data_IF_669272997385
#
_entry.id   IF_669272997385
#
_cell.length_a   1.000
_cell.length_b   1.000
_cell.length_c   1.000
_cell.angle_alpha   90.00
_cell.angle_beta   90.00
_cell.angle_gamma   90.00
#
_symmetry.space_group_name_H-M   'P 1'
#
loop_
_entity.id
_entity.type
_entity.pdbx_description
1 polymer ?
#
# COMPACT_ATOMS: atom_id res chain seq x y z
N UNK A 1 22.18 -20.76 1.38
CA UNK A 1 20.86 -20.47 1.92
C UNK A 1 19.73 -20.49 0.62
N UNK A 2 18.83 -20.45 1.04
CA UNK A 2 17.77 -20.61 -0.07
C UNK A 2 16.94 -18.71 0.65
N UNK A 3 16.88 -18.09 -0.24
CA UNK A 3 16.36 -16.65 -0.31
C UNK A 3 14.73 -16.23 -0.74
N UNK A 4 14.27 -15.40 -0.77
CA UNK A 4 12.81 -14.80 -1.10
C UNK A 4 13.12 -13.66 -1.75
N UNK A 5 13.42 -14.00 -3.38
CA UNK A 5 13.19 -12.74 -4.43
C UNK A 5 11.05 -12.51 -4.68
N UNK A 6 11.35 -11.41 -4.65
CA UNK A 6 9.79 -10.57 -5.12
C UNK A 6 9.66 -9.90 -6.50
N UNK A 7 9.28 -10.09 -7.06
CA UNK A 7 9.81 -10.01 -8.60
C UNK A 7 8.87 -9.32 -9.34
N UNK A 8 9.16 -7.81 -9.62
CA UNK A 8 8.14 -6.89 -10.51
C UNK A 8 8.27 -7.46 -11.48
N UNK A 9 7.33 -8.33 -12.55
CA UNK A 9 7.27 -8.32 -13.83
C UNK A 9 6.72 -6.99 -14.14
N UNK A 10 6.78 -7.20 -15.83
CA UNK A 10 6.29 -6.22 -16.52
C UNK A 10 4.70 -5.63 -15.83
N UNK A 11 3.70 -6.15 -16.20
CA UNK A 11 2.53 -5.47 -15.43
C UNK A 11 2.88 -5.00 -13.80
N UNK A 12 3.45 -5.52 -13.41
CA UNK A 12 3.28 -4.85 -11.87
C UNK A 12 4.08 -3.28 -12.18
N UNK A 13 5.37 -3.54 -12.70
CA UNK A 13 6.11 -2.05 -13.17
C UNK A 13 5.00 -1.29 -13.77
N UNK A 14 3.82 -1.27 -13.90
CA UNK A 14 2.38 -0.02 -14.90
C UNK A 14 1.73 0.16 -13.71
N UNK A 15 2.17 0.07 -12.37
CA UNK A 15 1.47 -0.01 -10.99
C UNK A 15 1.47 1.59 -11.04
N UNK A 16 1.64 2.67 -12.18
CA UNK A 16 1.62 4.13 -11.44
C UNK A 16 0.55 4.49 -10.35
N UNK A 17 0.47 5.32 -9.80
CA UNK A 17 1.54 6.69 -9.26
C UNK A 17 2.69 5.74 -8.50
N UNK A 18 2.48 4.77 -8.50
CA UNK A 18 3.57 3.96 -7.08
C UNK A 18 5.05 3.40 -7.87
N UNK A 19 4.50 2.74 -8.93
CA UNK A 19 5.85 2.25 -9.69
C UNK A 19 6.87 3.30 -9.79
N UNK A 20 6.58 4.77 -9.79
CA UNK A 20 7.55 5.76 -9.90
C UNK A 20 8.76 5.75 -8.63
N UNK A 21 8.44 5.39 -7.62
CA UNK A 21 9.04 5.33 -6.17
C UNK A 21 9.54 4.31 -5.23
N UNK A 22 8.42 3.30 -5.70
CA UNK A 22 8.45 1.97 -4.86
C UNK A 22 8.19 0.75 -5.87
N UNK A 23 9.26 -0.44 -5.21
CA UNK A 23 8.78 -1.86 -5.90
C UNK A 23 7.28 -1.94 -5.09
N UNK A 24 6.26 -2.59 -5.91
CA UNK A 24 5.44 -2.89 -5.97
C UNK A 24 5.00 -3.98 -5.17
N UNK A 25 6.24 -4.87 -4.49
CA UNK A 25 6.19 -5.86 -2.81
C UNK A 25 5.98 -4.98 -1.75
N UNK A 26 6.47 -3.72 -1.78
CA UNK A 26 6.14 -2.47 -0.44
C UNK A 26 4.84 -1.73 -0.76
N UNK A 27 4.10 -2.33 -1.46
CA UNK A 27 2.48 -1.92 -1.48
C UNK A 27 1.88 -2.65 -0.35
N UNK A 28 1.13 -1.66 0.60
CA UNK A 28 -0.17 -2.33 1.22
C UNK A 28 -1.32 -3.01 0.66
N UNK A 29 -1.70 -4.41 0.39
CA UNK A 29 -2.55 -4.74 0.53
C UNK A 29 -3.62 -5.65 1.47
N UNK A 30 -4.66 -4.76 1.92
CA UNK A 30 -5.42 -5.35 3.19
C UNK A 30 -4.53 -4.55 3.86
N UNK A 31 -4.00 -5.68 5.26
CA UNK A 31 -3.26 -4.84 6.32
C UNK A 31 -1.77 -5.30 6.13
N UNK A 32 -1.75 -5.69 5.29
CA UNK A 32 0.28 -5.30 5.12
C UNK A 32 0.60 -5.50 3.87
N UNK A 33 1.82 -5.51 4.04
CA UNK A 33 2.79 -5.17 2.89
C UNK A 33 2.81 -6.26 2.19
N UNK A 34 3.21 -6.34 0.35
CA UNK A 34 2.91 -7.79 -0.11
C UNK A 34 4.01 -8.52 0.27
N UNK A 35 5.15 -7.94 0.72
CA UNK A 35 6.62 -8.41 1.47
C UNK A 35 5.86 -8.86 2.09
N UNK A 36 5.51 -8.75 3.18
CA UNK A 36 5.29 -9.23 4.86
C UNK A 36 3.65 -10.16 4.91
N UNK A 37 3.68 -10.23 3.54
CA UNK A 37 2.30 -11.84 3.47
C UNK A 37 3.30 -12.41 2.85
N UNK A 38 4.27 -12.18 1.67
CA UNK A 38 5.45 -13.79 1.46
C UNK A 38 5.79 -13.61 2.42
N UNK A 39 6.56 -13.65 3.33
CA UNK A 39 7.58 -13.89 4.46
C UNK A 39 6.63 -14.65 5.57
N UNK A 40 5.37 -14.32 5.30
CA UNK A 40 4.32 -15.40 6.01
C UNK A 40 4.19 -16.98 5.67
N UNK A 41 4.15 -16.91 4.21
CA UNK A 41 4.14 -17.64 3.52
C UNK A 41 5.52 -18.68 3.71
N UNK A 42 6.50 -17.87 3.27
CA UNK A 42 8.13 -18.15 2.89
C UNK A 42 8.76 -17.80 3.93
N UNK A 43 8.82 -18.39 5.04
CA UNK A 43 9.61 -17.66 6.13
C UNK A 43 10.88 -17.88 6.05
N UNK A 44 12.05 -17.54 4.93
CA UNK A 44 12.78 -17.06 4.69
C UNK A 44 13.81 -16.62 5.44
N UNK A 45 14.73 -16.88 5.99
CA UNK A 45 15.62 -15.25 6.49
C UNK A 45 16.14 -14.23 5.61
N UNK A 46 16.14 -14.32 4.78
CA UNK A 46 16.34 -13.55 3.81
C UNK A 46 15.24 -13.53 2.67
N UNK A 47 14.83 -12.02 2.62
CA UNK A 47 14.17 -11.32 1.69
C UNK A 47 14.47 -9.99 0.73
N UNK A 48 14.12 -10.36 -0.31
CA UNK A 48 15.10 -8.85 -1.09
C UNK A 48 13.91 -9.30 -2.35
N UNK A 49 13.78 -7.70 -3.11
CA UNK A 49 13.22 -7.51 -4.42
C UNK A 49 13.82 -7.68 -5.61
N UNK A 50 13.47 -7.51 -6.57
CA UNK A 50 13.80 -7.84 -8.22
C UNK A 50 12.66 -6.94 -8.30
N UNK A 51 13.00 -5.39 -8.97
CA UNK A 51 12.68 -4.20 -9.45
C UNK A 51 13.00 -3.24 -10.33
N UNK A 52 14.25 -4.15 -11.23
CA UNK A 52 15.28 -3.26 -11.99
C UNK A 52 15.70 -2.20 -11.34
N UNK A 53 16.72 -1.52 -12.10
CA UNK A 53 17.79 -0.40 -11.65
C UNK A 53 16.76 0.78 -11.04
N UNK A 54 16.04 1.42 -11.46
CA UNK A 54 15.46 2.55 -11.06
C UNK A 54 14.78 2.11 -9.29
N UNK A 55 14.80 0.82 -8.89
CA UNK A 55 14.69 0.40 -7.33
C UNK A 55 15.83 0.39 -6.53
N UNK A 56 17.07 0.29 -7.05
CA UNK A 56 18.12 -0.27 -6.99
C UNK A 56 18.25 0.25 -5.35
N UNK A 57 17.98 1.62 -4.99
CA UNK A 57 18.81 2.47 -4.10
C UNK A 57 17.30 2.46 -3.30
N UNK A 58 16.59 2.12 -3.50
CA UNK A 58 14.75 2.02 -2.48
C UNK A 58 15.34 1.75 -1.08
N UNK A 59 14.82 2.62 -0.30
CA UNK A 59 15.74 2.11 1.11
C UNK A 59 14.26 2.26 2.40
N UNK A 60 13.65 1.41 2.28
CA UNK A 60 12.35 1.50 3.51
C UNK A 60 12.83 0.50 4.76
N UNK A 61 12.42 0.10 6.00
CA UNK A 61 12.69 -1.18 6.61
C UNK A 61 12.33 -2.08 6.52
N UNK A 62 13.30 -3.25 6.71
CA UNK A 62 12.90 -4.24 6.05
C UNK A 62 12.54 -4.75 4.24
N UNK A 63 13.12 -3.55 3.77
CA UNK A 63 13.28 -3.63 2.30
C UNK A 63 14.65 -3.57 1.84
N UNK A 64 14.78 -4.39 0.93
CA UNK A 64 16.38 -4.73 0.65
C UNK A 64 16.67 -5.10 -1.23
N UNK A 65 16.98 -4.42 -2.17
CA UNK A 65 17.20 -4.34 -3.36
C UNK A 65 17.74 -6.00 -3.34
N UNK A 66 17.96 -6.89 -4.43
CA UNK A 66 18.20 -7.98 -4.87
C UNK A 66 19.69 -7.37 -5.74
N UNK A 67 20.87 -7.81 -5.75
CA UNK A 67 21.94 -7.53 -6.25
C UNK A 67 22.90 -8.87 -6.60
N UNK A 68 23.71 -9.13 -7.67
CA UNK A 68 24.69 -9.81 -7.93
C UNK A 68 23.75 -11.09 -8.16
N UNK A 69 24.16 -11.98 -7.57
CA UNK A 69 23.41 -13.59 -8.33
C UNK A 69 22.28 -14.18 -7.46
N UNK A 70 21.59 -14.54 -8.06
CA UNK A 70 20.26 -15.42 -7.14
C UNK A 70 21.05 -16.89 -6.86
N UNK A 71 21.29 -17.43 -5.57
CA UNK A 71 21.77 -18.53 -5.73
C UNK A 71 21.02 -19.78 -6.30
N UNK A 72 20.92 -20.64 -6.72
CA UNK A 72 20.49 -21.90 -7.05
C UNK A 72 19.54 -22.48 -5.49
N UNK A 73 18.46 -22.82 -5.67
CA UNK A 73 17.28 -23.20 -4.50
C UNK A 73 16.67 -21.97 -3.97
N UNK A 74 17.07 -20.79 -4.46
CA UNK A 74 16.24 -19.71 -3.61
C UNK A 74 14.89 -19.83 -4.52
N UNK A 75 13.73 -18.78 -4.19
CA UNK A 75 12.57 -18.39 -4.37
C UNK A 75 12.19 -17.36 -5.12
N UNK A 76 11.54 -17.45 -6.44
CA UNK A 76 11.20 -16.02 -7.06
C UNK A 76 10.03 -16.39 -7.08
N UNK A 77 8.67 -15.03 -6.35
CA UNK A 77 7.61 -14.83 -5.94
C UNK A 77 7.21 -13.68 -6.95
N UNK A 78 5.84 -14.05 -7.65
CA UNK A 78 5.27 -12.45 -8.07
C UNK A 78 5.06 -11.33 -7.22
N UNK A 79 5.26 -10.14 -7.11
CA UNK A 79 4.91 -8.95 -6.69
C UNK A 79 3.61 -8.89 -6.42
N UNK A 80 3.07 -9.20 -7.62
CA UNK A 80 1.54 -9.04 -8.08
C UNK A 80 0.21 -10.32 -7.17
N UNK A 81 1.39 -11.38 -7.22
CA UNK A 81 0.75 -12.66 -6.22
C UNK A 81 0.27 -11.71 -4.98
N UNK A 82 -1.16 -11.93 -4.56
CA UNK A 82 -1.01 -10.81 -2.66
C UNK A 82 -0.98 -12.54 -1.90
N UNK A 83 -0.59 -13.16 -1.25
CA UNK A 83 -0.41 -14.34 -0.45
C UNK A 83 -1.83 -14.01 0.72
N UNK A 84 -2.83 -14.83 1.12
CA UNK A 84 -3.12 -14.53 2.03
C UNK A 84 -2.92 -15.13 3.63
N UNK A 85 -3.11 -14.65 4.48
CA UNK A 85 -1.99 -14.55 5.73
C UNK A 85 -2.55 -15.81 6.31
N UNK A 86 -1.15 -16.93 6.44
CA UNK A 86 -1.45 -18.25 6.72
C UNK A 86 -1.99 -18.38 7.92
N UNK A 87 -3.28 -19.67 7.81
CA UNK A 87 -3.99 -19.90 9.40
C UNK A 87 -3.07 -20.61 10.01
N UNK A 88 -2.17 -21.51 9.40
CA UNK A 88 -1.36 -22.23 9.99
C UNK A 88 0.21 -22.18 9.40
N UNK A 89 0.95 -21.39 10.36
CA UNK A 89 2.22 -20.87 9.77
C UNK A 89 3.12 -22.23 9.72
N UNK A 90 3.21 -23.05 10.60
CA UNK A 90 4.01 -24.40 10.67
C UNK A 90 3.77 -25.33 9.37
N UNK A 91 2.38 -25.05 8.91
CA UNK A 91 1.94 -26.19 7.30
C UNK A 91 2.63 -24.97 6.29
N UNK A 92 2.40 -23.55 6.38
CA UNK A 92 3.03 -23.03 5.86
C UNK A 92 4.78 -23.06 5.29
N UNK A 93 5.30 -23.24 6.70
CA UNK A 93 6.93 -23.93 6.72
C UNK A 93 7.00 -25.12 5.72
N UNK A 94 6.24 -25.82 6.13
CA UNK A 94 6.57 -27.62 5.61
C UNK A 94 6.12 -27.12 3.99
N UNK A 95 4.86 -26.99 3.82
CA UNK A 95 5.31 -26.65 2.23
C UNK A 95 5.77 -26.03 1.80
N UNK A 96 6.58 -24.93 1.83
CA UNK A 96 7.49 -24.46 1.46
C UNK A 96 9.04 -25.57 1.57
N UNK A 97 9.08 -26.06 2.44
CA UNK A 97 10.27 -27.00 2.48
C UNK A 97 10.40 -28.06 1.08
N UNK A 98 8.88 -28.35 0.92
CA UNK A 98 8.43 -29.58 0.05
C UNK A 98 8.36 -29.47 -1.39
N UNK A 99 7.60 -28.25 -1.79
CA UNK A 99 7.18 -27.85 -3.47
C UNK A 99 8.64 -26.92 -3.65
N UNK A 100 8.46 -27.35 -5.19
CA UNK A 100 9.79 -26.35 -5.94
C UNK A 100 8.71 -25.00 -7.24
N UNK A 101 7.37 -25.11 -6.44
CA UNK A 101 6.30 -24.06 -7.61
C UNK A 101 5.42 -24.16 -6.57
N UNK A 102 4.54 -22.93 -6.86
CA UNK A 102 3.24 -22.40 -6.14
C UNK A 102 2.13 -21.92 -7.29
N UNK A 103 1.08 -22.06 -6.93
CA UNK A 103 -0.22 -21.61 -8.05
C UNK A 103 -0.82 -20.88 -6.90
N UNK A 104 -1.27 -19.47 -7.05
CA UNK A 104 -2.43 -18.91 -6.36
C UNK A 104 -3.33 -19.39 -7.48
N UNK A 105 -4.27 -19.61 -7.02
CA UNK A 105 -5.60 -20.60 -8.36
C UNK A 105 -4.77 -21.15 -9.46
N UNK A 106 -5.18 -20.69 -10.66
CA UNK A 106 -4.73 -21.34 -11.78
C UNK A 106 -3.19 -20.75 -12.43
N UNK A 107 -3.27 -19.85 -11.64
CA UNK A 107 -1.73 -18.93 -11.88
C UNK A 107 -0.32 -19.59 -11.51
N UNK A 108 0.75 -19.67 -11.95
CA UNK A 108 2.09 -19.64 -11.20
C UNK A 108 2.65 -18.66 -9.98
N UNK A 109 3.18 -18.44 -8.80
CA UNK A 109 2.49 -17.66 -7.89
C UNK A 109 4.13 -17.04 -7.93
N UNK A 110 4.72 -18.60 -7.29
CA UNK A 110 6.63 -18.42 -7.46
C UNK A 110 6.77 -19.79 -7.70
N UNK A 111 8.23 -19.97 -7.89
CA UNK A 111 8.99 -20.51 -8.18
C UNK A 111 10.39 -20.93 -7.38
N UNK A 112 10.68 -21.64 -7.15
CA UNK A 112 12.05 -22.57 -6.52
C UNK A 112 12.86 -22.82 -7.46
N UNK A 113 13.93 -21.67 -7.94
CA UNK A 113 14.92 -22.06 -9.24
C UNK A 113 16.01 -23.02 -8.84
N UNK A 114 16.08 -23.59 -10.01
CA UNK A 114 17.50 -25.16 -10.13
C UNK A 114 18.68 -24.09 -9.49
N UNK A 115 18.77 -23.56 -11.09
CA UNK A 115 19.71 -23.10 -11.56
C UNK A 115 20.39 -21.29 -10.36
N UNK A 116 21.95 -21.44 -10.32
CA UNK A 116 21.81 -19.70 -9.99
C UNK A 116 21.87 -19.01 -10.94
N UNK A 117 21.45 -17.59 -10.89
CA UNK A 117 21.00 -16.51 -12.13
C UNK A 117 21.66 -15.13 -11.70
N UNK A 118 21.60 -14.36 -12.77
CA UNK A 118 21.96 -13.16 -12.37
C UNK A 118 20.99 -12.36 -12.14
N UNK A 119 20.96 -11.22 -11.18
CA UNK A 119 20.29 -10.21 -11.16
C UNK A 119 19.15 -9.33 -12.39
N UNK A 120 20.09 -9.38 -13.23
CA UNK A 120 20.38 -8.52 -14.51
C UNK A 120 19.46 -8.96 -15.49
N UNK A 121 18.92 -10.42 -15.04
CA UNK A 121 17.93 -11.44 -16.64
C UNK A 121 16.58 -10.85 -15.41
N UNK A 122 16.55 -9.83 -14.68
CA UNK A 122 14.98 -9.91 -13.85
C UNK A 122 15.35 -8.15 -14.57
N UNK A 123 15.92 -7.25 -15.38
CA UNK A 123 15.87 -6.24 -14.67
C UNK A 123 14.71 -5.38 -15.67
N UNK A 124 14.45 -5.56 -16.69
CA UNK A 124 13.60 -4.76 -18.07
C UNK A 124 12.26 -5.88 -17.45
N UNK A 125 11.95 -6.76 -16.43
CA UNK A 125 10.64 -7.38 -16.18
C UNK A 125 9.78 -8.06 -17.09
N UNK A 126 10.55 -8.68 -18.19
CA UNK A 126 9.85 -9.35 -19.14
C UNK A 126 10.43 -10.82 -18.68
N UNK A 127 10.87 -11.09 -18.16
CA UNK A 127 11.11 -12.70 -17.96
C UNK A 127 9.93 -13.07 -17.09
N UNK A 128 9.08 -14.69 -17.92
CA UNK A 128 8.34 -14.65 -16.56
C UNK A 128 8.77 -16.24 -15.84
N UNK A 129 7.89 -16.24 -14.76
CA UNK A 129 8.31 -17.53 -13.49
C UNK A 129 8.04 -19.07 -15.03
N UNK A 130 7.16 -18.94 -15.72
CA UNK A 130 7.48 -20.20 -16.92
C UNK A 130 8.42 -20.15 -17.83
N UNK A 131 9.48 -19.40 -17.78
CA UNK A 131 10.84 -19.12 -18.44
C UNK A 131 11.83 -19.67 -17.60
N UNK A 132 11.45 -19.82 -15.93
CA UNK A 132 12.84 -20.51 -15.33
C UNK A 132 12.42 -22.02 -14.84
N UNK A 133 13.68 -22.73 -14.63
CA UNK A 133 14.23 -23.73 -14.53
C UNK A 133 13.35 -24.54 -13.22
N UNK A 134 12.21 -25.17 -13.18
CA UNK A 134 12.20 -25.14 -11.47
C UNK A 134 12.91 -26.50 -11.05
N UNK A 135 13.46 -26.27 -9.90
CA UNK A 135 14.08 -27.50 -8.92
C UNK A 135 13.21 -28.65 -8.94
N UNK A 136 13.84 -29.77 -8.39
CA UNK A 136 12.89 -30.84 -8.08
C UNK A 136 11.71 -30.76 -6.80
N UNK A 137 10.68 -31.37 -6.88
CA UNK A 137 9.60 -30.72 -5.90
C UNK A 137 8.00 -31.13 -6.35
N UNK A 138 7.07 -30.90 -5.43
CA UNK A 138 6.25 -30.78 -5.89
C UNK A 138 5.54 -29.40 -5.90
N UNK A 139 4.40 -29.49 -6.82
CA UNK A 139 3.41 -28.54 -7.18
C UNK A 139 2.35 -27.96 -5.79
N UNK A 140 2.79 -26.63 -4.73
CA UNK A 140 1.93 -26.50 -4.17
C UNK A 140 1.17 -24.99 -4.28
N UNK A 141 0.09 -25.05 -3.32
CA UNK A 141 -1.08 -23.77 -3.41
C UNK A 141 -0.87 -22.52 -2.25
N UNK A 142 -1.11 -21.41 -2.75
CA UNK A 142 -0.87 -20.75 -2.55
C UNK A 142 -2.05 -19.90 -2.03
N UNK A 143 -2.99 -20.08 -1.05
CA UNK A 143 -4.31 -18.80 -1.39
C UNK A 143 -3.86 -17.87 -1.14
N UNK A 144 -4.92 -16.50 -2.04
CA UNK A 144 -4.44 -15.39 -2.14
C UNK A 144 -5.44 -14.73 -3.61
N UNK A 145 -4.86 -13.31 -3.80
CA UNK A 145 -5.52 -12.63 -4.57
C UNK A 145 -4.52 -12.29 -5.90
N UNK A 146 -5.12 -11.88 -7.27
CA UNK A 146 -4.01 -11.31 -8.07
C UNK A 146 -4.25 -9.57 -8.20
N UNK A 147 -3.27 -9.01 -8.50
CA UNK A 147 -3.29 -7.73 -8.93
C UNK A 147 -3.20 -7.47 -10.65
N UNK A 148 -3.77 -7.63 -11.36
CA UNK A 148 -3.90 -7.32 -12.61
C UNK A 148 -3.79 -5.86 -12.88
N UNK A 149 -4.21 -4.81 -12.23
CA UNK A 149 -4.41 -3.72 -12.34
C UNK A 149 -4.09 -2.96 -11.01
N UNK A 150 -3.67 -1.64 -10.88
CA UNK A 150 -3.49 -1.05 -10.16
C UNK A 150 -4.69 -0.66 -8.67
N UNK A 151 -6.25 -0.59 -9.53
CA UNK A 151 -7.40 -0.49 -8.83
C UNK A 151 -7.80 -1.38 -8.30
N UNK A 152 -6.70 -2.78 -8.09
CA UNK A 152 -7.42 -3.64 -7.91
C UNK A 152 -6.86 -3.75 -6.65
N UNK A 153 -6.33 -3.41 -6.06
CA UNK A 153 -5.99 -3.00 -4.57
C UNK A 153 -6.84 -2.62 -3.81
N UNK A 154 -7.82 -1.38 -4.51
CA UNK A 154 -8.99 -1.11 -3.73
C UNK A 154 -10.33 -1.93 -4.10
N UNK A 155 -10.71 -2.55 -5.17
CA UNK A 155 -11.35 -3.43 -5.67
C UNK A 155 -11.20 -4.74 -4.57
N UNK A 156 -10.54 -5.51 -4.16
CA UNK A 156 -10.02 -6.33 -3.49
C UNK A 156 -10.46 -6.04 -1.86
N UNK A 157 -9.84 -5.08 -1.58
CA UNK A 157 -9.97 -3.98 -0.08
C UNK A 157 -10.59 -4.89 0.91
N UNK A 158 -12.14 -5.13 0.63
CA UNK A 158 -12.83 -5.45 1.25
C UNK A 158 -12.71 -7.24 2.26
N UNK A 159 -12.91 -7.35 0.89
CA UNK A 159 -12.71 -9.18 0.85
C UNK A 159 -11.41 -9.68 1.64
N UNK A 160 -10.06 -8.69 1.01
CA UNK A 160 -8.95 -8.56 2.03
C UNK A 160 -8.87 -8.31 3.35
N UNK A 161 -9.47 -7.48 4.06
CA UNK A 161 -9.49 -6.84 5.16
C UNK A 161 -10.32 -7.93 6.10
N UNK A 162 -11.76 -7.86 5.75
CA UNK A 162 -12.08 -9.30 6.61
C UNK A 162 -11.15 -10.76 6.82
N UNK A 163 -10.74 -11.01 5.83
CA UNK A 163 -9.71 -12.41 5.72
C UNK A 163 -8.77 -11.95 6.64
N UNK A 164 -7.90 -11.01 6.84
CA UNK A 164 -6.41 -10.96 7.29
C UNK A 164 -6.78 -10.28 8.84
N UNK A 165 -8.09 -9.55 9.10
CA UNK A 165 -8.88 -9.31 10.42
C UNK A 165 -8.87 -10.36 11.09
N UNK A 166 -9.28 -11.38 10.61
CA UNK A 166 -9.88 -12.57 11.35
C UNK A 166 -9.16 -13.61 11.42
N UNK A 167 -7.54 -13.54 10.94
CA UNK A 167 -6.57 -14.58 11.03
C UNK A 167 -5.89 -13.50 11.87
N UNK A 168 -5.55 -12.19 11.62
CA UNK A 168 -5.12 -11.91 12.75
C UNK A 168 -5.50 -11.86 14.26
N UNK A 169 -6.97 -11.86 14.51
CA UNK A 169 -7.22 -12.20 15.44
C UNK A 169 -7.13 -13.53 16.45
N UNK A 170 -7.05 -14.73 15.62
CA UNK A 170 -6.22 -15.73 15.80
C UNK A 170 -5.18 -15.58 16.28
N UNK A 171 -4.35 -14.99 16.16
CA UNK A 171 -2.73 -15.39 15.80
C UNK A 171 -2.48 -14.17 17.02
N UNK A 172 -2.78 -13.05 17.73
CA UNK A 172 -2.73 -12.23 18.78
C UNK A 172 -2.97 -12.83 20.06
N UNK A 173 -1.88 -12.66 20.93
CA UNK A 173 -1.63 -13.19 22.13
C UNK A 173 -1.96 -11.88 23.37
N UNK A 174 -2.26 -10.59 22.77
CA UNK A 174 -2.04 -9.14 23.08
C UNK A 174 -3.46 -9.06 22.98
N UNK A 175 -4.30 -9.64 22.63
CA UNK A 175 -5.90 -8.56 22.62
C UNK A 175 -6.83 -8.38 23.75
N UNK A 176 -7.28 -7.29 24.13
CA UNK A 176 -7.68 -6.52 24.49
C UNK A 176 -8.96 -6.19 23.96
N UNK A 177 -10.48 -6.20 25.25
CA UNK A 177 -11.37 -5.60 24.27
C UNK A 177 -11.56 -4.19 24.49
N UNK A 178 -12.21 -3.79 23.59
CA UNK A 178 -12.70 -2.46 23.88
C UNK A 178 -13.42 -1.67 24.94
N UNK A 179 -12.64 -0.54 25.58
CA UNK A 179 -13.01 0.05 26.67
C UNK A 179 -14.80 0.11 26.79
N UNK A 180 -15.06 0.00 28.09
CA UNK A 180 -16.68 0.19 28.15
C UNK A 180 -17.44 1.27 27.81
N UNK A 181 -16.61 2.48 27.54
CA UNK A 181 -17.46 3.56 27.11
C UNK A 181 -17.22 3.83 25.42
N UNK A 182 -16.63 2.37 25.15
CA UNK A 182 -17.06 3.07 23.65
C UNK A 182 -18.31 2.60 23.03
N UNK A 183 -19.11 2.51 22.09
CA UNK A 183 -20.21 2.05 21.43
C UNK A 183 -19.83 1.10 20.33
N UNK A 184 -20.36 0.11 20.86
CA UNK A 184 -20.07 -1.72 19.66
C UNK A 184 -21.66 -1.52 19.02
N UNK A 185 -22.13 -1.51 17.26
CA UNK A 185 -23.15 -2.26 17.10
C UNK A 185 -22.57 -3.22 16.05
N UNK A 186 -23.21 -4.37 16.37
CA UNK A 186 -22.97 -5.40 15.68
C UNK A 186 -22.39 -6.41 16.44
N UNK A 187 -22.15 -7.72 15.68
CA UNK A 187 -21.78 -9.13 16.62
C UNK A 187 -20.28 -9.33 15.98
N UNK A 188 -19.62 -8.43 14.89
CA UNK A 188 -18.24 -8.85 14.71
C UNK A 188 -17.21 -8.55 15.52
N UNK A 189 -16.17 -9.37 15.46
CA UNK A 189 -15.17 -8.71 17.05
C UNK A 189 -14.05 -7.32 16.22
N UNK A 190 -14.56 -6.54 17.36
CA UNK A 190 -13.10 -5.77 17.38
C UNK A 190 -12.34 -6.21 18.36
N UNK A 191 -11.01 -6.16 17.48
CA UNK A 191 -9.67 -6.21 18.16
C UNK A 191 -8.91 -4.94 18.44
N UNK A 192 -8.37 -5.06 19.44
CA UNK A 192 -7.28 -4.08 19.85
C UNK A 192 -6.19 -4.43 20.53
N UNK A 193 -5.50 -4.37 20.29
CA UNK A 193 -3.84 -4.34 20.32
C UNK A 193 -2.92 -3.67 21.23
N UNK A 194 -2.86 -4.15 22.99
CA UNK A 194 -1.75 -3.14 23.54
C UNK A 194 -0.18 -3.19 23.50
N UNK A 195 0.37 -2.64 23.55
CA UNK A 195 1.69 -2.55 23.75
C UNK A 195 2.42 -3.74 24.51
N UNK A 196 3.18 -4.75 23.93
CA UNK A 196 4.00 -5.74 24.70
C UNK A 196 5.31 -5.42 25.60
N UNK A 197 5.97 -4.13 24.81
CA UNK A 197 6.74 -3.51 25.42
C UNK A 197 6.43 -1.69 25.27
N UNK A 198 6.05 -1.70 26.95
CA UNK A 198 5.78 -0.38 27.42
C UNK A 198 6.98 0.63 27.42
N UNK A 199 7.89 1.30 26.39
CA UNK A 199 8.18 2.00 26.87
C UNK A 199 8.04 3.51 26.85
N UNK A 200 8.18 4.00 28.33
CA UNK A 200 7.67 4.73 28.72
C UNK A 200 7.95 6.35 27.95
N UNK A 201 8.40 6.33 27.05
CA UNK A 201 8.21 7.08 25.47
C UNK A 201 7.15 7.46 24.92
N UNK A 202 6.44 6.21 24.51
CA UNK A 202 5.69 6.09 23.53
C UNK A 202 4.08 5.72 24.18
N UNK A 203 2.63 6.41 23.63
CA UNK A 203 1.39 5.91 24.13
C UNK A 203 0.91 4.70 23.94
N UNK A 204 0.72 4.25 24.75
CA UNK A 204 -0.35 2.97 24.47
C UNK A 204 -1.43 3.31 23.69
N UNK A 205 -2.25 1.95 23.04
CA UNK A 205 -3.54 1.79 22.62
C UNK A 205 -4.86 2.96 23.53
N UNK A 206 -5.07 4.20 22.89
CA UNK A 206 -6.06 4.79 23.48
C UNK A 206 -7.18 5.19 22.64
N UNK A 207 -8.51 4.81 23.41
CA UNK A 207 -9.95 5.03 22.49
C UNK A 207 -10.74 6.10 23.58
N UNK A 208 -10.96 7.00 23.29
CA UNK A 208 -11.30 8.03 23.75
C UNK A 208 -13.04 7.86 23.67
N UNK A 209 -13.61 8.82 24.72
CA UNK A 209 -14.94 8.27 25.13
C UNK A 209 -16.18 8.71 23.79
N UNK A 210 -17.23 8.19 23.81
CA UNK A 210 -17.96 8.45 22.04
C UNK A 210 -17.55 8.04 21.17
N UNK A 211 -16.84 7.43 20.97
CA UNK A 211 -16.11 6.34 20.09
C UNK A 211 -17.42 5.01 19.80
N UNK A 212 -17.43 4.98 17.88
CA UNK A 212 -18.36 4.28 17.67
C UNK A 212 -17.60 3.09 16.73
N UNK A 213 -17.53 2.19 16.83
CA UNK A 213 -17.54 0.72 16.31
C UNK A 213 -18.58 0.01 16.08
N UNK A 214 -18.61 0.03 14.43
CA UNK A 214 -20.18 0.02 13.77
C UNK A 214 -19.15 -1.72 12.97
N UNK A 215 -19.18 -2.80 13.78
CA UNK A 215 -18.80 -3.88 13.17
C UNK A 215 -19.93 -4.83 12.25
N UNK A 216 -21.35 -4.21 11.79
CA UNK A 216 -22.25 -4.97 11.63
C UNK A 216 -21.84 -5.55 10.20
N UNK A 217 -21.17 -4.76 9.19
CA UNK A 217 -20.03 -5.55 8.17
C UNK A 217 -19.07 -5.94 7.85
N UNK A 218 -18.27 -6.12 9.04
CA UNK A 218 -17.23 -6.83 9.37
C UNK A 218 -16.45 -6.20 10.52
N UNK A 219 -15.09 -7.13 10.94
CA UNK A 219 -14.54 -6.92 12.30
C UNK A 219 -13.71 -5.50 11.83
N UNK A 220 -13.20 -5.46 12.97
CA UNK A 220 -12.29 -4.06 13.27
C UNK A 220 -11.00 -4.34 13.93
N UNK A 221 -9.88 -3.98 13.29
CA UNK A 221 -8.55 -4.04 14.53
C UNK A 221 -7.67 -2.81 14.33
N UNK A 222 -7.50 -2.79 15.68
CA UNK A 222 -7.00 -1.31 16.47
C UNK A 222 -5.54 -2.05 16.37
N UNK A 223 -4.64 -1.64 16.04
CA UNK A 223 -3.03 -1.73 16.55
C UNK A 223 -2.43 -1.05 17.63
N UNK A 224 -1.46 -1.11 17.96
CA UNK A 224 -0.54 -1.03 19.54
C UNK A 224 -0.46 0.80 19.25
N UNK A 225 -0.31 1.41 20.24
CA UNK A 225 0.02 2.72 19.86
C UNK A 225 -1.21 3.82 19.38
N UNK A 226 -2.38 3.15 18.68
CA UNK A 226 -3.54 3.89 17.98
C UNK A 226 -3.99 5.16 18.83
N UNK A 227 -4.29 5.95 18.50
CA UNK A 227 -5.26 6.78 19.33
C UNK A 227 -6.76 7.44 18.65
N UNK A 228 -7.53 7.23 18.49
CA UNK A 228 -9.24 7.20 18.40
C UNK A 228 -10.01 8.08 19.47
N UNK A 229 -10.00 9.42 19.13
CA UNK A 229 -10.88 10.51 19.19
C UNK A 229 -12.25 9.73 19.36
N UNK A 230 -12.73 11.04 20.47
CA UNK A 230 -14.20 11.46 20.93
C UNK A 230 -14.67 11.44 19.13
N UNK A 231 -16.34 11.63 19.14
CA UNK A 231 -16.82 11.46 17.94
C UNK A 231 -16.31 10.74 16.72
N UNK A 232 -15.04 9.78 16.64
CA UNK A 232 -14.72 8.79 15.52
C UNK A 232 -15.69 7.97 15.64
N UNK A 233 -16.54 7.32 14.40
CA UNK A 233 -17.09 6.36 14.00
C UNK A 233 -16.11 5.68 13.04
N UNK A 234 -15.65 4.02 13.67
CA UNK A 234 -14.86 3.13 12.38
C UNK A 234 -15.78 2.37 12.09
N UNK A 235 -16.32 2.13 10.83
CA UNK A 235 -17.02 0.95 10.47
C UNK A 235 -16.10 -0.33 9.87
N UNK A 236 -16.43 -1.39 10.16
CA UNK A 236 -15.83 -2.27 9.81
C UNK A 236 -16.39 -2.99 8.27
N UNK A 237 -15.60 -4.10 7.55
CA UNK A 237 -13.96 -4.39 7.88
C UNK A 237 -13.32 -3.81 7.70
N UNK A 238 -12.20 -2.83 8.86
CA UNK A 238 -11.71 -1.74 8.91
C UNK A 238 -10.02 -1.70 9.80
N UNK A 239 -8.72 -1.45 9.60
CA UNK A 239 -7.99 -1.96 10.09
C UNK A 239 -7.34 -0.33 10.45
N UNK A 240 -6.96 -0.25 11.66
CA UNK A 240 -6.44 0.86 12.43
C UNK A 240 -5.00 0.76 12.46
N UNK A 241 -3.78 0.75 12.26
CA UNK A 241 -2.05 0.56 11.87
C UNK A 241 -1.71 1.40 13.28
N UNK A 242 -0.23 0.73 13.48
CA UNK A 242 0.16 1.21 14.71
C UNK A 242 0.02 2.43 14.63
N UNK A 243 0.72 3.64 15.81
CA UNK A 243 0.79 5.06 16.31
C UNK A 243 0.26 6.26 15.07
N UNK A 244 -1.35 5.26 14.53
CA UNK A 244 -2.71 6.47 13.95
C UNK A 244 -3.27 6.54 14.66
N UNK A 245 -3.19 7.82 14.26
CA UNK A 245 -4.28 9.12 14.86
C UNK A 245 -5.36 9.31 14.40
N UNK A 246 -6.71 8.76 14.70
CA UNK A 246 -7.86 9.06 14.41
C UNK A 246 -8.49 10.35 14.94
N UNK A 247 -8.50 11.90 14.33
CA UNK A 247 -9.09 12.64 14.91
C UNK A 247 -10.62 13.39 14.76
N UNK A 248 -11.07 12.25 14.47
CA UNK A 248 -13.00 12.45 14.40
C UNK A 248 -13.19 12.28 13.03
N UNK A 249 -14.57 12.41 12.85
CA UNK A 249 -15.18 11.88 11.48
C UNK A 249 -15.85 10.31 11.29
N UNK A 250 -15.78 9.85 10.07
CA UNK A 250 -16.08 8.49 10.05
C UNK A 250 -15.21 7.77 8.94
N UNK A 251 -14.52 6.44 9.51
CA UNK A 251 -13.53 6.16 8.93
C UNK A 251 -14.19 4.43 8.38
N UNK A 252 -14.75 4.04 6.97
CA UNK A 252 -15.59 3.10 6.96
C UNK A 252 -14.94 2.02 5.95
N UNK A 253 -14.68 1.12 6.22
CA UNK A 253 -13.64 -0.53 5.07
C UNK A 253 -12.57 0.06 4.52
N UNK A 254 -11.79 0.82 5.79
CA UNK A 254 -10.53 1.48 5.16
C UNK A 254 -9.30 0.41 6.03
N UNK A 255 -8.26 0.58 5.25
CA UNK A 255 -6.87 0.34 5.50
C UNK A 255 -5.57 1.49 5.81
N UNK A 256 -5.84 2.00 6.73
CA UNK A 256 -4.88 3.19 7.39
C UNK A 256 -3.14 2.55 7.88
N UNK A 257 -2.31 2.55 7.29
CA UNK A 257 -1.16 2.41 7.55
C UNK A 257 -0.42 3.41 8.91
N UNK A 258 0.29 2.24 9.12
CA UNK A 258 1.17 2.71 10.63
C UNK A 258 1.65 4.47 10.57
N UNK A 259 1.81 5.24 11.57
CA UNK A 259 2.00 6.79 11.97
C UNK A 259 1.24 7.50 10.95
N UNK A 260 -0.30 7.03 10.14
CA UNK A 260 -0.68 8.36 10.18
C UNK A 260 -2.04 9.19 11.06
N UNK A 261 -2.24 10.46 10.09
CA UNK A 261 -3.40 10.40 11.10
C UNK A 261 -4.36 10.94 10.06
N UNK A 262 -5.91 10.79 9.85
CA UNK A 262 -7.01 10.93 9.48
C UNK A 262 -7.82 11.53 10.47
N UNK A 263 -8.70 12.61 9.52
CA UNK A 263 -9.92 12.70 9.84
C UNK A 263 -11.06 13.26 8.76
N UNK A 264 -12.31 12.92 9.01
CA UNK A 264 -13.09 13.41 7.81
C UNK A 264 -13.57 11.99 7.54
N UNK A 265 -14.27 12.29 6.12
CA UNK A 265 -14.95 10.90 5.94
C UNK A 265 -13.84 9.98 5.54
N UNK A 266 -13.45 8.63 5.38
CA UNK A 266 -12.72 7.96 4.38
C UNK A 266 -13.62 6.64 4.25
N UNK A 267 -13.89 6.63 3.20
CA UNK A 267 -14.33 5.01 2.91
C UNK A 267 -13.55 4.06 1.71
N UNK A 268 -13.51 2.84 2.14
CA UNK A 268 -12.87 1.64 1.25
C UNK A 268 -11.54 2.38 0.69
N UNK A 269 -10.50 3.16 1.69
CA UNK A 269 -9.73 3.76 1.35
C UNK A 269 -8.09 3.14 1.76
N UNK A 270 -7.23 2.95 0.91
CA UNK A 270 -5.49 2.29 1.90
C UNK A 270 -4.80 3.72 2.04
N UNK A 271 -4.47 3.62 3.05
CA UNK A 271 -3.60 4.58 3.71
C UNK A 271 -2.33 4.13 3.74
N UNK A 272 -1.25 4.03 2.92
CA UNK A 272 0.08 2.98 2.74
C UNK A 272 0.94 3.74 4.49
N UNK A 273 1.02 4.92 4.76
CA UNK A 273 1.61 5.09 6.21
C UNK A 273 2.25 6.10 5.97
N UNK A 274 2.27 6.84 7.54
CA UNK A 274 3.30 8.37 7.35
C UNK A 274 2.45 9.54 6.83
N UNK A 275 0.80 9.26 6.44
CA UNK A 275 0.28 10.17 5.59
C UNK A 275 -0.69 10.96 6.75
N UNK A 276 -0.94 12.63 5.98
CA UNK A 276 -1.59 13.44 7.18
C UNK A 276 -3.09 13.43 5.60
N UNK A 277 -4.16 12.88 6.45
CA UNK A 277 -5.22 13.72 5.89
C UNK A 277 -5.79 14.06 7.43
N UNK A 278 -5.81 14.88 7.76
CA UNK A 278 -6.05 15.66 9.29
C UNK A 278 -6.95 16.36 9.54
N UNK A 279 -7.65 16.83 8.45
CA UNK A 279 -8.57 17.50 8.35
C UNK A 279 -10.24 17.37 7.55
N UNK A 280 -11.57 17.70 7.64
CA UNK A 280 -12.22 17.34 7.00
C UNK A 280 -12.44 17.19 5.55
N UNK A 281 -13.61 16.77 5.17
CA UNK A 281 -13.19 16.70 3.68
C UNK A 281 -13.64 14.85 3.87
N UNK A 282 -14.11 14.45 2.14
CA UNK A 282 -14.18 13.30 1.82
C UNK A 282 -13.38 12.27 0.94
N UNK A 283 -12.18 11.30 1.48
CA UNK A 283 -11.70 10.43 0.68
C UNK A 283 -12.31 8.98 0.13
N UNK A 284 -12.97 8.67 -0.58
CA UNK A 284 -13.30 7.27 -1.11
C UNK A 284 -12.45 6.67 -2.39
N UNK A 285 -12.62 4.97 -1.68
CA UNK A 285 -12.32 4.22 -2.93
C UNK A 285 -10.81 4.81 -3.26
N UNK A 286 -10.04 4.89 -2.61
CA UNK A 286 -8.86 5.66 -2.93
C UNK A 286 -7.41 5.02 -2.75
N UNK A 287 -6.30 5.33 -2.72
CA UNK A 287 -4.71 4.55 -2.48
C UNK A 287 -4.06 6.00 -2.48
N UNK A 288 -3.84 6.36 -1.13
CA UNK A 288 -2.45 7.56 -0.75
C UNK A 288 -1.40 6.35 -0.59
N UNK A 289 -0.34 6.58 -1.06
CA UNK A 289 0.99 6.59 -1.14
C UNK A 289 1.88 6.85 0.20
N UNK A 290 3.26 6.26 0.60
CA UNK A 290 3.75 7.03 1.92
C UNK A 290 3.78 8.64 1.90
N UNK A 291 3.77 9.18 2.75
CA UNK A 291 4.01 10.91 3.13
C UNK A 291 3.28 11.75 2.14
N UNK A 292 1.81 10.76 2.27
CA UNK A 292 1.04 12.27 1.42
C UNK A 292 0.72 13.11 2.41
N UNK A 293 0.14 14.16 2.05
CA UNK A 293 -0.46 15.19 2.76
C UNK A 293 -1.58 16.20 2.08
N UNK A 294 -2.37 15.76 2.45
CA UNK A 294 -3.63 16.23 2.18
C UNK A 294 -4.33 17.76 2.45
N UNK A 295 -4.31 18.97 1.90
CA UNK A 295 -4.70 20.66 2.21
C UNK A 295 -6.01 20.24 3.02
N UNK A 296 -6.58 20.84 4.32
CA UNK A 296 -7.86 20.93 4.72
C UNK A 296 -8.75 20.98 3.25
N UNK A 297 -10.38 20.28 3.57
CA UNK A 297 -11.19 20.76 2.94
C UNK A 297 -10.37 19.97 1.12
N UNK A 298 -9.28 18.92 1.08
CA UNK A 298 -9.28 17.92 -0.13
C UNK A 298 -10.65 16.85 -0.17
N UNK A 299 -11.08 17.01 -1.52
CA UNK A 299 -12.49 16.22 -1.74
C UNK A 299 -12.16 15.41 -3.01
N UNK A 300 -12.08 14.23 -2.62
CA UNK A 300 -12.52 13.27 -3.87
C UNK A 300 -13.62 12.91 -4.60
N UNK A 301 -13.66 12.82 -5.93
CA UNK A 301 -14.92 12.27 -5.81
C UNK A 301 -15.00 10.54 -6.50
N UNK A 302 -16.04 9.79 -6.16
CA UNK A 302 -15.82 7.86 -6.46
C UNK A 302 -16.86 7.62 -7.41
N UNK A 303 -17.58 8.36 -7.45
CA UNK A 303 -18.70 7.90 -8.16
C UNK A 303 -18.98 9.11 -9.59
N UNK A 304 -19.19 8.66 -10.44
CA UNK A 304 -19.61 9.76 -11.43
C UNK A 304 -20.56 10.10 -11.63
N UNK A 305 -20.94 11.49 -11.80
CA UNK A 305 -23.12 11.61 -12.00
C UNK A 305 -23.32 10.71 -12.66
N UNK A 306 -23.19 10.44 -14.08
CA UNK A 306 -23.62 9.14 -14.95
C UNK A 306 -23.53 7.94 -14.49
N UNK A 307 -23.47 7.60 -12.98
CA UNK A 307 -23.26 6.35 -12.21
C UNK A 307 -22.59 5.25 -13.26
N UNK A 308 -21.87 5.50 -14.09
CA UNK A 308 -21.16 4.57 -14.92
C UNK A 308 -19.77 4.25 -14.43
N UNK A 309 -19.03 2.75 -15.62
CA UNK A 309 -17.92 2.58 -14.57
C UNK A 309 -16.52 3.61 -14.75
N UNK A 310 -15.75 3.78 -14.25
CA UNK A 310 -14.75 4.45 -13.89
C UNK A 310 -13.47 4.40 -14.91
N UNK A 311 -12.83 5.85 -15.14
CA UNK A 311 -11.71 4.93 -16.23
C UNK A 311 -10.55 5.80 -15.55
N UNK A 312 -9.62 5.11 -15.69
CA UNK A 312 -8.08 5.02 -14.73
C UNK A 312 -7.20 4.95 -16.13
N UNK A 313 -6.41 6.52 -15.92
CA UNK A 313 -5.45 6.47 -16.58
C UNK A 313 -4.02 5.61 -16.00
N UNK A 314 -3.44 4.52 -17.25
CA UNK A 314 -2.03 3.97 -17.18
C UNK A 314 -0.93 4.38 -18.06
N UNK A 315 0.23 3.85 -17.98
CA UNK A 315 1.00 4.49 -18.61
C UNK A 315 0.89 3.17 -19.97
N UNK A 316 0.12 2.66 -20.39
CA UNK A 316 -0.67 1.99 -21.62
C UNK A 316 -1.37 2.92 -22.08
N UNK A 317 -2.15 3.51 -21.55
CA UNK A 317 -3.38 4.75 -21.89
C UNK A 317 -4.63 4.31 -20.88
N UNK A 318 -5.49 5.14 -21.10
CA UNK A 318 -6.32 4.85 -20.03
C UNK A 318 -7.66 3.94 -20.62
N UNK A 319 -7.58 3.07 -19.36
CA UNK A 319 -8.38 2.11 -19.15
C UNK A 319 -9.94 1.74 -18.35
N UNK A 320 -10.65 1.43 -18.56
CA UNK A 320 -12.34 1.22 -18.17
C UNK A 320 -11.67 0.23 -16.87
N UNK A 321 -11.53 0.53 -15.22
CA UNK A 321 -11.51 -0.26 -14.67
C UNK A 321 -12.88 -1.36 -14.01
N UNK A 322 -14.04 -1.44 -14.87
CA UNK A 322 -15.43 -2.08 -14.40
C UNK A 322 -16.00 -1.68 -13.19
N UNK A 323 -15.07 -0.98 -12.61
CA UNK A 323 -15.60 0.22 -11.15
C UNK A 323 -16.62 0.95 -11.44
N UNK A 324 -17.70 1.11 -10.94
CA UNK A 324 -18.39 1.79 -10.70
C UNK A 324 -18.05 3.36 -9.51
N UNK A 325 -17.32 2.64 -8.39
CA UNK A 325 -16.80 3.36 -7.25
C UNK A 325 -15.10 3.16 -7.15
N UNK A 326 -14.72 4.06 -7.98
CA UNK A 326 -13.23 4.28 -7.88
C UNK A 326 -12.58 6.06 -7.65
N UNK A 327 -11.68 6.05 -6.48
CA UNK A 327 -11.39 7.75 -6.85
C UNK A 327 -9.83 8.05 -6.95
N UNK A 328 -9.15 8.84 -6.14
CA UNK A 328 -7.70 9.15 -6.60
C UNK A 328 -6.78 8.24 -6.17
N UNK A 329 -5.64 7.97 -7.35
CA UNK A 329 -4.38 7.53 -6.97
C UNK A 329 -3.17 8.25 -6.66
N UNK A 330 -2.81 8.49 -5.35
CA UNK A 330 -1.84 9.76 -4.84
C UNK A 330 -0.47 8.71 -4.38
N UNK A 331 0.66 8.52 -5.63
CA UNK A 331 1.97 8.85 -5.45
C UNK A 331 2.72 8.56 -4.08
N UNK A 332 3.71 8.93 -4.26
CA UNK A 332 3.95 8.83 -2.64
C UNK A 332 4.61 10.57 -2.38
N UNK A 333 4.66 11.04 -1.20
CA UNK A 333 5.05 12.32 -1.24
C UNK A 333 4.37 13.33 -2.02
N UNK A 334 3.08 13.18 -2.53
CA UNK A 334 2.02 13.85 -3.20
C UNK A 334 1.54 14.77 -2.03
N UNK A 335 1.49 16.03 -1.98
CA UNK A 335 1.05 17.13 -1.65
C UNK A 335 -0.30 18.17 -1.93
N UNK A 336 -1.71 18.42 -1.29
CA UNK A 336 -2.64 18.75 -1.75
C UNK A 336 -2.79 20.21 -1.46
N UNK A 337 -2.99 21.47 -1.64
CA UNK A 337 -3.34 22.84 -0.97
C UNK A 337 -4.58 22.33 -0.29
N UNK A 338 -5.33 23.80 0.00
CA UNK A 338 -6.65 23.44 0.84
C UNK A 338 -7.30 23.71 -0.38
N UNK A 339 -8.81 23.09 -0.07
CA UNK A 339 -9.97 23.16 -1.03
C UNK A 339 -10.05 22.76 -1.95
N UNK A 340 -8.99 21.30 -2.71
CA UNK A 340 -8.78 20.96 -3.99
C UNK A 340 -9.84 19.95 -3.82
N UNK A 341 -10.60 19.93 -4.89
CA UNK A 341 -11.62 19.06 -5.64
C UNK A 341 -10.97 17.67 -6.77
N UNK A 342 -10.71 16.75 -6.00
CA UNK A 342 -10.47 15.87 -7.48
C UNK A 342 -11.56 14.78 -7.88
N UNK A 343 -11.66 14.70 -9.13
CA UNK A 343 -12.62 13.61 -9.67
C UNK A 343 -12.25 12.61 -9.79
N UNK A 344 -12.83 11.61 -10.00
CA UNK A 344 -13.14 10.43 -10.18
C UNK A 344 -12.08 9.41 -11.26
N UNK A 345 -11.58 8.87 -10.29
CA UNK A 345 -9.96 8.33 -11.24
C UNK A 345 -9.04 8.98 -11.45
N UNK A 346 -8.90 10.05 -10.58
CA UNK A 346 -7.69 11.21 -10.64
C UNK A 346 -6.47 10.48 -10.69
N UNK A 347 -5.29 10.59 -10.66
CA UNK A 347 -4.05 10.05 -10.73
C UNK A 347 -2.83 11.13 -10.46
N UNK A 348 -2.17 11.62 -9.38
CA UNK A 348 -1.94 12.35 -8.62
C UNK A 348 0.02 11.68 -8.45
N UNK A 349 0.36 11.86 -9.63
CA UNK A 349 1.87 11.29 -9.39
C UNK A 349 3.20 11.35 -8.85
N UNK A 350 3.75 10.87 -8.08
CA UNK A 350 4.65 10.67 -6.87
C UNK A 350 5.49 12.12 -7.06
N UNK A 351 5.44 12.62 -5.58
CA UNK A 351 6.41 14.15 -5.36
C UNK A 351 5.34 15.41 -5.79
N UNK A 352 4.38 14.80 -6.62
CA UNK A 352 3.42 15.98 -6.92
C UNK A 352 3.33 17.14 -5.77
N UNK A 353 2.71 18.68 -5.83
CA UNK A 353 2.42 19.07 -5.07
C UNK A 353 1.95 20.34 -6.13
N UNK A 354 0.84 19.87 -5.77
CA UNK A 354 -1.04 20.77 -6.13
C UNK A 354 -1.35 21.56 -5.26
N UNK A 355 -1.82 22.59 -5.71
CA UNK A 355 -2.44 24.04 -5.40
C UNK A 355 -3.78 23.86 -6.23
N UNK A 356 -3.90 23.93 -6.92
CA UNK A 356 -4.92 24.01 -7.89
C UNK A 356 -6.61 23.75 -7.33
N UNK A 357 -7.77 24.52 -7.37
CA UNK A 357 -8.96 24.00 -7.01
C UNK A 357 -9.46 22.62 -8.17
N UNK A 358 -8.71 22.33 -9.16
CA UNK A 358 -9.87 21.45 -9.60
C UNK A 358 -8.21 20.91 -10.89
N UNK A 359 -7.70 20.12 -10.43
CA UNK A 359 -6.79 19.63 -11.24
C UNK A 359 -7.21 18.84 -12.58
N UNK A 360 -6.11 18.81 -13.39
CA UNK A 360 -7.04 17.65 -14.47
C UNK A 360 -6.79 16.21 -13.51
N UNK A 361 -7.44 15.02 -14.29
CA UNK A 361 -7.27 13.83 -14.09
C UNK A 361 -6.06 13.09 -13.87
N UNK A 362 -4.97 13.65 -14.81
CA UNK A 362 -3.53 13.09 -14.53
C UNK A 362 -2.43 14.06 -14.13
N UNK A 363 -1.90 14.42 -12.90
CA UNK A 363 -1.01 14.89 -12.84
C UNK A 363 0.45 14.23 -12.79
N UNK A 364 1.37 14.93 -13.64
CA UNK A 364 2.48 13.87 -13.52
C UNK A 364 3.28 13.77 -12.24
N UNK A 365 4.25 12.91 -12.15
CA UNK A 365 5.31 13.27 -11.16
C UNK A 365 6.12 14.44 -11.24
N UNK A 366 6.19 14.89 -9.41
CA UNK A 366 7.13 15.88 -9.45
C UNK A 366 6.69 17.06 -10.35
N UNK A 367 5.21 16.90 -10.53
CA UNK A 367 4.69 18.55 -10.50
C UNK A 367 4.45 19.71 -9.92
N UNK A 368 4.51 20.78 -9.92
CA UNK A 368 4.18 22.07 -9.18
C UNK A 368 3.44 22.93 -9.64
N UNK A 369 2.44 23.35 -8.80
CA UNK A 369 1.99 24.85 -9.21
C UNK A 369 0.22 24.30 -8.85
N UNK A 370 -0.26 25.91 -8.97
CA UNK A 370 -2.01 25.94 -8.85
C UNK A 370 -3.19 25.74 -10.01
N UNK A 371 -1.99 24.79 -11.37
CA UNK A 371 -2.92 24.68 -12.29
C UNK A 371 -1.89 24.23 -13.82
N UNK A 372 -2.40 24.16 -14.55
CA UNK A 372 -1.39 23.24 -16.04
C UNK A 372 -1.47 24.85 -16.84
N UNK A 373 0.17 24.55 -17.26
CA UNK A 373 0.77 24.14 -17.42
C UNK A 373 1.50 24.24 -15.83
N UNK A 374 1.87 22.62 -15.17
CA UNK A 374 2.65 22.85 -13.94
C UNK A 374 4.05 22.82 -14.23
N UNK A 375 4.70 23.88 -13.12
CA UNK A 375 6.33 23.50 -13.15
C UNK A 375 6.91 22.18 -12.67
N UNK A 376 8.08 22.07 -13.20
CA UNK A 376 8.76 21.00 -12.32
C UNK A 376 9.02 21.06 -11.05
N UNK A 377 8.96 20.37 -9.96
CA UNK A 377 9.49 20.65 -9.05
C UNK A 377 10.38 20.02 -8.84
N UNK A 378 11.63 21.12 -8.22
CA UNK A 378 13.46 20.92 -8.35
C UNK A 378 13.57 19.61 -7.88
N UNK A 379 14.37 18.84 -8.00
CA UNK A 379 15.05 17.43 -7.46
C UNK A 379 15.24 17.79 -6.06
N UNK A 380 16.10 19.11 -5.48
CA UNK A 380 16.98 19.35 -4.40
C UNK A 380 15.67 20.32 -3.39
N UNK A 381 14.63 21.00 -3.98
CA UNK A 381 13.74 21.14 -3.14
C UNK A 381 13.01 20.44 -2.88
N UNK A 382 12.58 19.20 -3.45
CA UNK A 382 11.74 17.90 -3.68
C UNK A 382 12.25 17.30 -2.09
N UNK A 383 13.32 16.69 -2.35
CA UNK A 383 14.23 16.27 -1.58
C UNK A 383 14.25 16.85 -0.10
N UNK A 384 14.64 17.92 -0.07
CA UNK A 384 14.75 18.89 1.41
C UNK A 384 13.79 18.88 1.67
N UNK A 385 12.35 19.08 1.47
CA UNK A 385 10.75 19.06 1.99
C UNK A 385 10.48 17.81 2.37
N UNK A 386 11.00 16.74 1.51
CA UNK A 386 10.72 15.01 1.78
C UNK A 386 11.42 14.81 3.44
N UNK A 387 12.76 15.56 3.56
CA UNK A 387 13.80 15.17 4.80
C UNK A 387 13.16 16.16 5.65
N UNK A 388 12.17 17.28 5.59
CA UNK A 388 11.99 18.25 6.89
C UNK A 388 10.62 17.50 7.21
N UNK A 389 9.89 16.93 6.31
CA UNK A 389 8.04 16.40 6.76
C UNK A 389 8.77 14.54 7.53
N UNK A 390 10.02 13.93 6.98
CA UNK A 390 9.98 12.73 7.84
C UNK A 390 11.00 13.01 9.55
N UNK A 391 11.29 13.66 9.36
CA UNK A 391 11.76 14.41 10.76
C UNK A 391 10.54 14.93 11.57
N UNK A 392 9.66 15.26 10.85
CA UNK A 392 8.06 15.83 12.01
C UNK A 392 7.26 14.54 12.40
N UNK A 393 8.16 13.08 12.20
CA UNK A 393 7.75 11.69 12.19
C UNK A 393 8.72 11.29 12.57
N UNK A 394 9.34 12.07 13.38
CA UNK A 394 11.06 11.13 13.77
C UNK A 394 11.44 10.02 12.85
N UNK A 395 11.40 10.43 11.85
CA UNK A 395 11.79 9.46 10.55
C UNK A 395 13.27 10.43 9.92
N UNK A 396 14.38 9.21 10.03
CA UNK A 396 15.99 10.27 9.57
C UNK A 396 15.32 9.71 7.63
N UNK A 397 15.95 10.92 6.86
CA UNK A 397 16.05 10.26 5.55
C UNK A 397 17.37 10.68 5.51
N UNK A 398 18.06 8.64 4.85
CA UNK A 398 19.23 8.19 4.52
C UNK A 398 19.86 8.97 3.60
N UNK A 399 21.04 8.51 3.47
CA UNK A 399 21.68 9.34 2.05
C UNK A 399 21.06 8.48 1.33
N UNK A 400 21.09 7.08 1.38
CA UNK A 400 20.53 6.11 0.66
C UNK A 400 19.16 6.17 -0.02
N UNK A 401 18.44 6.78 0.62
CA UNK A 401 16.67 7.05 0.58
C UNK A 401 16.94 8.47 -0.13
N UNK A 402 17.82 9.15 0.08
CA UNK A 402 17.95 10.25 -0.68
C UNK A 402 18.46 10.39 -1.73
N UNK A 403 19.52 9.83 -1.82
CA UNK A 403 19.60 9.32 -3.80
C UNK A 403 18.98 8.66 -4.56
N UNK A 404 17.99 7.57 -3.74
CA UNK A 404 16.76 6.94 -4.53
C UNK A 404 15.90 8.25 -4.75
N UNK A 405 15.85 8.65 -4.33
CA UNK A 405 14.28 10.05 -4.53
C UNK A 405 15.21 10.81 -5.05
N UNK A 406 16.03 11.30 -5.57
CA UNK A 406 16.68 11.70 -6.32
C UNK A 406 16.80 11.30 -8.59
N UNK A 407 17.21 10.12 -7.98
CA UNK A 407 17.03 8.83 -9.21
C UNK A 407 16.05 8.83 -9.52
N UNK A 408 14.93 8.78 -9.47
CA UNK A 408 13.33 8.50 -9.70
C UNK A 408 12.78 9.68 -10.19
N UNK A 409 13.23 11.29 -9.54
CA UNK A 409 13.03 12.16 -10.22
C UNK A 409 13.03 12.28 -11.36
N UNK A 410 14.42 11.70 -11.69
CA UNK A 410 15.01 11.59 -13.69
C UNK A 410 13.68 11.13 -14.55
N UNK A 411 13.76 10.32 -13.61
CA UNK A 411 12.71 8.98 -14.66
C UNK A 411 11.22 9.49 -14.64
N UNK A 412 10.69 10.78 -14.65
CA UNK A 412 9.50 11.54 -15.11
C UNK A 412 8.65 10.47 -16.15
N UNK A 413 7.44 10.67 -16.07
CA UNK A 413 6.48 10.07 -17.32
C UNK A 413 6.94 11.21 -18.96
N UNK A 414 7.14 10.38 -20.00
CA UNK A 414 7.88 10.80 -20.93
C UNK A 414 6.44 11.73 -21.73
N UNK A 415 5.72 11.14 -21.56
CA UNK A 415 4.02 11.03 -22.36
C UNK A 415 3.12 12.39 -21.27
N UNK A 416 2.83 13.43 -21.97
CA UNK A 416 1.88 14.12 -21.28
C UNK A 416 0.79 13.43 -21.42
N UNK A 417 -0.17 13.17 -20.38
CA UNK A 417 -1.24 12.44 -20.51
C UNK A 417 -2.06 13.30 -21.80
N UNK A 418 -2.49 13.20 -22.84
CA UNK A 418 -3.89 13.94 -23.55
C UNK A 418 -4.68 14.07 -22.80
N UNK A 419 -4.99 15.61 -22.89
CA UNK A 419 -6.09 16.29 -21.85
C UNK A 419 -7.50 15.36 -22.62
N UNK A 420 -7.93 14.21 -22.02
CA UNK A 420 -9.27 13.47 -22.44
C UNK A 420 -10.16 14.83 -22.37
N UNK A 421 -10.51 15.35 -23.40
CA UNK A 421 -11.71 16.07 -23.13
C UNK A 421 -12.95 15.05 -23.06
N UNK A 422 -13.70 15.61 -22.50
CA UNK A 422 -14.94 14.76 -21.26
C UNK A 422 -15.77 14.10 -22.53
#
# INVERSE_FOLDING_TARGET
MSALFLYDDRPARTFEPFATTRPISEMVAGVSTIRERWRLVAPLTECRFLAGARHELFDEPGAQAANGVLPAGSIVALSRCVPAIPRDRDAAARRLAACSMWRCGDRLAAIRIKDAMDVSAFDDGSLTLEDLHAGTGAVGTVEGWWLDAIWDFIRLLPEQLASDITRLASASADVTRPPSHATILGDSPVIVVGRSDPTPTLPDTVIEPHVVFDVTAGPIYVNAGAHIRAFSRIAGPCYIGRDVNVVGGDVTGCSIGDVSKVRGELSSTIVLGHSNKGHDGFVGHSYLGRWVNLGAGTITSNLKNTYGTVSLWTPEGVRDTGMQFLGTMFGDHVKTGIGLRLTTGTVLGAGANVYDEMPPKVVAPFSWGGGPPYSVYRADKFVETAARMMTRRHVELTDRARRHLTSVHGGRWTAEPEATTT
#
